data_IF_358171596732
#
_entry.id   IF_358171596732
#
_cell.length_a   1.000
_cell.length_b   1.000
_cell.length_c   1.000
_cell.angle_alpha   90.00
_cell.angle_beta   90.00
_cell.angle_gamma   90.00
#
_symmetry.space_group_name_H-M   'P 1'
#
loop_
_entity.id
_entity.type
_entity.pdbx_description
1 polymer ?
#
# COMPACT_ATOMS: atom_id res chain seq x y z
N UNK A 1 6.19 18.83 17.11
CA UNK A 1 6.04 18.45 16.15
C UNK A 1 5.91 17.02 15.81
N UNK A 2 4.56 16.41 15.79
CA UNK A 2 4.85 15.41 16.43
C UNK A 2 4.88 14.34 15.15
N UNK A 3 5.49 13.21 14.75
CA UNK A 3 5.46 12.95 13.83
C UNK A 3 4.13 12.01 14.08
N UNK A 4 3.80 11.95 12.35
CA UNK A 4 2.45 11.40 11.91
C UNK A 4 2.29 9.87 12.86
N UNK A 5 3.32 9.52 12.21
CA UNK A 5 3.23 7.93 12.23
C UNK A 5 3.11 7.73 14.07
N UNK A 6 3.12 8.53 14.55
CA UNK A 6 2.76 8.20 16.12
C UNK A 6 1.53 7.81 15.90
N UNK A 7 0.88 7.75 15.69
CA UNK A 7 -1.04 8.06 15.66
C UNK A 7 -1.43 6.53 15.17
N UNK A 8 -0.77 6.46 13.83
CA UNK A 8 -1.27 5.14 13.46
C UNK A 8 -0.91 3.62 13.51
N UNK A 9 -1.84 2.58 13.99
CA UNK A 9 -1.85 1.54 14.32
C UNK A 9 -2.14 0.68 13.77
N UNK A 10 -1.45 -0.42 13.10
CA UNK A 10 -1.78 -1.21 12.26
C UNK A 10 -2.85 -2.33 13.25
N UNK A 11 -4.39 -1.90 12.40
CA UNK A 11 -5.33 -3.34 12.92
C UNK A 11 -4.84 -5.04 13.26
N UNK A 12 -5.39 -5.47 13.82
CA UNK A 12 -4.97 -6.74 14.27
C UNK A 12 -5.21 -7.79 12.96
N UNK A 13 -4.17 -8.49 12.47
CA UNK A 13 -3.93 -9.20 11.12
C UNK A 13 -3.84 -8.45 9.81
N UNK A 14 -3.85 -6.53 10.02
CA UNK A 14 -3.99 -6.11 9.31
C UNK A 14 -2.05 -6.08 8.67
N UNK A 15 -0.96 -6.47 9.15
CA UNK A 15 0.59 -6.76 8.84
C UNK A 15 0.01 -7.44 8.04
N UNK A 16 -0.05 -9.14 8.63
CA UNK A 16 0.06 -10.02 7.63
C UNK A 16 -0.83 -10.06 6.13
N UNK A 17 -1.69 -9.17 6.72
CA UNK A 17 -2.54 -8.73 4.96
C UNK A 17 -1.25 -8.15 4.35
N UNK A 18 -1.16 -7.05 4.66
CA UNK A 18 0.08 -6.30 4.14
C UNK A 18 1.26 -7.04 3.62
N UNK A 19 1.71 -8.05 4.33
CA UNK A 19 2.84 -8.54 3.49
C UNK A 19 2.40 -9.40 2.44
N UNK A 20 1.06 -9.93 2.52
CA UNK A 20 0.43 -11.16 1.30
C UNK A 20 0.44 -9.93 -0.07
N UNK A 21 -0.11 -8.58 0.39
CA UNK A 21 -0.50 -7.96 -0.61
C UNK A 21 0.63 -7.65 -1.38
N UNK A 22 1.57 -7.18 -0.57
CA UNK A 22 2.99 -6.44 -1.18
C UNK A 22 3.90 -7.82 -1.72
N UNK A 23 3.52 -8.97 -1.54
CA UNK A 23 4.03 -10.20 -2.23
C UNK A 23 4.06 -10.65 -3.73
N UNK A 24 3.01 -9.83 -3.88
CA UNK A 24 2.86 -10.08 -5.45
C UNK A 24 3.18 -9.27 -6.80
N UNK A 25 4.46 -9.13 -7.59
CA UNK A 25 5.27 -8.19 -7.69
C UNK A 25 4.40 -7.29 -8.78
N UNK A 26 3.29 -7.75 -9.32
CA UNK A 26 2.59 -6.69 -10.21
C UNK A 26 1.67 -5.93 -9.06
N UNK A 27 1.33 -6.30 -8.33
CA UNK A 27 0.27 -5.66 -7.14
C UNK A 27 1.34 -4.27 -6.73
N UNK A 28 2.51 -4.96 -6.42
CA UNK A 28 3.67 -4.14 -5.70
C UNK A 28 3.38 -2.65 -6.76
N UNK A 29 3.79 -3.36 -8.13
CA UNK A 29 4.13 -2.47 -9.19
C UNK A 29 3.50 -1.48 -9.27
N UNK A 30 1.71 -2.04 -9.31
CA UNK A 30 0.60 -1.22 -9.29
C UNK A 30 0.39 0.02 -7.81
N UNK A 31 1.41 -0.39 -7.10
CA UNK A 31 1.40 0.35 -5.77
C UNK A 31 2.55 1.81 -5.67
N UNK A 32 3.30 1.39 -6.75
CA UNK A 32 4.30 2.01 -7.09
C UNK A 32 3.57 2.87 -7.86
N UNK A 33 3.28 2.76 -9.23
CA UNK A 33 2.31 3.76 -9.93
C UNK A 33 1.18 4.14 -9.19
N UNK A 34 0.82 3.98 -8.27
CA UNK A 34 -0.17 5.25 -7.46
C UNK A 34 0.14 6.23 -6.96
N UNK A 35 1.50 5.45 -6.35
CA UNK A 35 2.33 6.34 -5.28
C UNK A 35 2.97 7.32 -5.91
N UNK A 36 3.18 7.46 -7.33
CA UNK A 36 3.77 8.28 -8.21
C UNK A 36 3.09 9.66 -8.59
N UNK A 37 2.03 9.61 -8.19
CA UNK A 37 1.17 11.03 -8.05
C UNK A 37 0.17 10.84 -7.05
N UNK A 38 -0.45 12.50 -7.26
CA UNK A 38 -1.34 12.87 -5.63
C UNK A 38 -2.79 11.93 -6.00
N UNK A 39 -3.17 11.88 -7.40
CA UNK A 39 -4.72 11.01 -7.45
C UNK A 39 -4.07 9.67 -8.79
N UNK A 40 -4.00 8.81 -8.44
CA UNK A 40 -3.87 8.02 -9.38
C UNK A 40 -5.44 7.43 -10.58
N UNK A 41 -5.45 7.71 -11.12
CA UNK A 41 -7.00 7.93 -11.81
C UNK A 41 -7.22 5.74 -12.33
N UNK A 42 -7.93 5.14 -12.43
CA UNK A 42 -8.14 3.43 -12.38
C UNK A 42 -8.18 3.16 -13.94
N UNK A 43 -8.06 4.13 -14.98
CA UNK A 43 -7.72 4.07 -16.14
C UNK A 43 -6.26 3.93 -16.10
N UNK A 44 -5.88 4.94 -15.44
CA UNK A 44 -4.11 4.99 -16.00
C UNK A 44 -3.69 3.19 -15.11
N UNK A 45 -4.29 2.83 -14.57
CA UNK A 45 -3.81 1.40 -13.70
C UNK A 45 -4.68 0.58 -15.08
N UNK A 46 -5.59 0.38 -15.35
CA UNK A 46 -5.83 -0.13 -16.72
C UNK A 46 -4.96 -0.23 -18.05
N UNK A 47 -4.38 1.01 -18.36
CA UNK A 47 -3.62 1.07 -19.49
C UNK A 47 -2.39 0.96 -19.11
N UNK A 48 -1.97 1.07 -18.12
CA UNK A 48 -0.33 0.98 -17.43
C UNK A 48 -0.09 -0.59 -17.72
N UNK A 49 -0.92 -1.44 -17.51
CA UNK A 49 -0.58 -2.92 -17.05
C UNK A 49 -0.98 -4.29 -18.19
N UNK A 50 -0.30 -5.36 -18.81
CA UNK A 50 -0.45 -5.85 -19.78
C UNK A 50 -1.30 -6.69 -18.91
N UNK A 51 -2.52 -6.36 -18.44
CA UNK A 51 -3.40 -7.80 -17.88
C UNK A 51 -4.64 -6.95 -17.99
N UNK A 52 -5.72 -7.92 -17.61
CA UNK A 52 -7.21 -8.17 -18.01
C UNK A 52 -8.14 -6.76 -16.97
N UNK A 53 -8.67 -6.16 -17.15
CA UNK A 53 -9.40 -5.27 -16.64
C UNK A 53 -9.81 -6.14 -14.44
N UNK A 54 -10.59 -7.17 -14.57
CA UNK A 54 -10.48 -7.69 -13.81
C UNK A 54 -9.65 -8.38 -13.05
N UNK A 55 -8.29 -8.54 -13.58
CA UNK A 55 -7.03 -8.56 -13.01
C UNK A 55 -6.36 -7.32 -12.05
N UNK A 56 -6.73 -5.97 -12.77
CA UNK A 56 -6.46 -5.14 -12.14
C UNK A 56 -7.40 -4.62 -11.06
N UNK A 57 -8.84 -5.13 -11.04
CA UNK A 57 -9.35 -5.11 -10.27
C UNK A 57 -9.29 -5.54 -8.95
N UNK A 58 -8.80 -7.02 -9.00
CA UNK A 58 -8.24 -8.06 -8.55
C UNK A 58 -6.86 -7.26 -7.23
N UNK A 59 -6.70 -7.00 -8.14
CA UNK A 59 -4.99 -6.16 -7.51
C UNK A 59 -5.74 -4.95 -6.38
N UNK A 60 -6.26 -4.21 -7.42
CA UNK A 60 -7.03 -2.72 -6.60
C UNK A 60 -7.76 -3.67 -4.94
N UNK A 61 -8.65 -4.64 -5.11
CA UNK A 61 -9.15 -4.33 -3.98
C UNK A 61 -8.23 -4.81 -3.30
N UNK A 62 -7.26 -6.24 -3.56
CA UNK A 62 -6.29 -6.43 -2.21
C UNK A 62 -5.46 -5.32 -1.77
N UNK A 63 -5.24 -4.28 -2.26
CA UNK A 63 -4.66 -3.34 -2.04
C UNK A 63 -5.13 -2.60 -1.04
N UNK A 64 -6.44 -2.40 -1.27
CA UNK A 64 -7.38 -1.37 -0.39
C UNK A 64 -8.12 -2.26 0.53
N UNK A 65 -7.94 -3.62 0.35
CA UNK A 65 -8.14 -4.47 1.87
C UNK A 65 -7.38 -4.40 2.93
N UNK A 66 -6.25 -4.08 2.18
CA UNK A 66 -4.76 -4.16 3.35
C UNK A 66 -4.73 -3.01 3.75
N UNK A 67 -5.51 -1.94 3.53
CA UNK A 67 -5.01 -0.85 4.05
C UNK A 67 -4.25 0.19 3.08
N UNK A 68 -3.84 -0.11 2.08
CA UNK A 68 -2.45 0.57 1.50
C UNK A 68 -3.18 1.55 0.71
N UNK A 69 -3.83 1.62 -0.06
CA UNK A 69 -4.70 2.82 -0.87
C UNK A 69 -5.96 2.83 -0.35
N UNK A 70 -6.50 3.88 -0.43
CA UNK A 70 -7.94 4.78 -0.34
C UNK A 70 -8.51 4.89 -1.62
N UNK A 71 -9.49 4.51 -2.19
CA UNK A 71 -10.41 4.99 -3.39
C UNK A 71 -11.07 5.89 -3.12
N UNK A 72 -11.31 7.07 -4.26
CA UNK A 72 -12.95 8.11 -4.42
C UNK A 72 -13.27 8.21 -5.88
N UNK A 73 -14.41 8.37 -5.35
CA UNK A 73 -15.07 7.91 -6.78
C UNK A 73 -16.30 9.42 -7.08
N UNK A 74 -15.88 9.69 -8.03
CA UNK A 74 -16.60 10.81 -8.00
C UNK A 74 -17.35 10.74 -9.56
N UNK A 75 -18.56 10.74 -9.35
CA UNK A 75 -19.89 9.98 -10.35
C UNK A 75 -19.13 8.44 -10.96
N UNK A 76 -18.49 8.32 -12.32
CA UNK A 76 -17.73 7.17 -12.57
C UNK A 76 -16.18 7.26 -12.66
N UNK A 77 -15.95 8.32 -12.04
CA UNK A 77 -14.27 8.29 -12.25
C UNK A 77 -13.84 8.06 -10.76
N UNK A 78 -12.83 7.07 -10.95
CA UNK A 78 -12.08 6.56 -10.15
C UNK A 78 -10.96 6.47 -9.83
N UNK A 79 -10.43 7.27 -8.50
CA UNK A 79 -8.88 7.49 -8.49
C UNK A 79 -8.62 6.75 -6.83
N UNK A 80 -7.36 6.64 -6.72
CA UNK A 80 -6.52 5.66 -6.01
C UNK A 80 -5.52 7.12 -5.43
N UNK A 81 -5.19 6.95 -3.75
CA UNK A 81 -3.79 7.08 -3.07
C UNK A 81 -3.59 6.45 -2.20
N UNK A 82 -2.12 6.73 -1.98
CA UNK A 82 -1.92 5.50 -1.52
C UNK A 82 -1.67 6.32 0.10
N UNK A 83 -1.85 5.38 1.01
CA UNK A 83 -2.01 5.55 2.62
C UNK A 83 -1.08 5.44 3.09
N UNK A 84 0.14 6.81 2.69
CA UNK A 84 1.50 6.81 3.19
C UNK A 84 1.56 6.55 4.77
N UNK A 85 0.43 6.82 5.89
CA UNK A 85 0.65 7.00 7.12
C UNK A 85 0.08 5.01 7.50
N UNK A 86 -0.52 3.95 6.54
CA UNK A 86 -0.18 2.78 6.91
C UNK A 86 0.92 2.51 6.03
N UNK A 87 1.58 2.46 5.03
CA UNK A 87 3.00 1.96 4.92
C UNK A 87 3.86 2.47 5.92
N UNK A 88 4.35 3.79 6.23
CA UNK A 88 5.15 3.97 7.15
C UNK A 88 4.95 3.07 8.39
N UNK A 89 4.05 2.52 8.84
CA UNK A 89 3.36 1.79 10.15
C UNK A 89 3.62 0.62 9.69
N UNK A 90 3.80 -0.19 8.88
CA UNK A 90 4.06 -1.24 8.36
C UNK A 90 5.59 -1.30 8.47
N UNK A 91 6.57 -0.81 7.76
CA UNK A 91 7.75 -0.55 7.77
C UNK A 91 8.37 -0.67 8.89
N UNK A 92 7.46 0.30 9.71
CA UNK A 92 8.06 0.40 10.94
C UNK A 92 7.60 -0.81 12.10
N UNK A 93 6.73 -1.73 11.58
CA UNK A 93 6.52 -2.72 12.53
C UNK A 93 7.69 -3.65 11.70
N UNK A 94 8.28 -3.57 10.59
CA UNK A 94 9.01 -4.46 10.38
C UNK A 94 10.30 -4.58 10.71
N UNK A 95 10.82 -3.40 10.49
CA UNK A 95 11.42 -2.66 11.56
C UNK A 95 12.25 -3.14 12.91
N UNK A 96 10.86 -3.21 13.65
CA UNK A 96 10.44 -3.22 14.89
C UNK A 96 10.76 -5.05 15.10
N UNK A 97 10.16 -5.96 14.55
CA UNK A 97 9.97 -6.86 14.85
C UNK A 97 11.57 -7.96 14.23
N UNK A 98 12.45 -7.75 13.00
CA UNK A 98 13.44 -7.93 12.61
C UNK A 98 14.87 -7.02 12.91
N UNK A 99 14.32 -6.09 12.46
CA UNK A 99 15.95 -5.24 13.00
C UNK A 99 16.05 -5.55 14.01
N UNK A 100 17.50 -5.86 14.04
CA UNK A 100 18.23 -6.00 15.68
C UNK A 100 19.09 -4.76 15.89
N UNK A 101 19.27 -4.23 17.01
CA UNK A 101 20.26 -3.05 17.21
C UNK A 101 21.68 -3.64 17.05
N UNK A 102 22.51 -2.93 16.29
CA UNK A 102 23.61 -3.33 16.19
C UNK A 102 24.75 -3.59 17.20
N UNK A 103 24.49 -3.89 18.20
CA UNK A 103 25.03 -3.17 18.97
C UNK A 103 26.11 -4.36 19.20
N UNK A 104 26.41 -4.30 19.38
CA UNK A 104 27.10 -4.87 19.99
C UNK A 104 27.77 -5.09 19.83
N UNK A 105 27.97 -4.48 19.14
CA UNK A 105 29.36 -4.74 19.16
C UNK A 105 30.39 -5.18 18.87
N UNK A 106 30.11 -5.80 19.46
CA UNK A 106 30.78 -6.20 20.34
C UNK A 106 31.60 -6.52 20.05
#
# INVERSE_FOLDING_TARGET
MNPPSTSTLLAPGQFERIAKALADPRRFAMLETISSALECPNQALCNGFPVSKATVSHHIKELVQAGLIEPEREGQYKTYTVRQDVVNAYAAEVIRRVGKPRARAG
#
